data_IF_607607555171
#
_entry.id   IF_607607555171
#
_cell.length_a   1.000
_cell.length_b   1.000
_cell.length_c   1.000
_cell.angle_alpha   90.00
_cell.angle_beta   90.00
_cell.angle_gamma   90.00
#
_symmetry.space_group_name_H-M   'P 1'
#
loop_
_entity.id
_entity.type
_entity.pdbx_description
1 polymer ?
#
# COMPACT_ATOMS: atom_id res chain seq x y z
N UNK A 1 -17.82 -16.16 6.27
CA UNK A 1 -16.72 -16.27 5.33
C UNK A 1 -15.66 -15.82 6.54
N UNK A 2 -14.73 -16.17 6.80
CA UNK A 2 -13.42 -16.02 8.02
C UNK A 2 -12.39 -15.08 6.95
N UNK A 3 -12.53 -14.04 7.05
CA UNK A 3 -11.41 -13.42 6.86
C UNK A 3 -10.20 -13.57 7.30
N UNK A 4 -9.23 -14.40 6.64
CA UNK A 4 -8.24 -15.11 7.09
C UNK A 4 -6.86 -13.73 6.72
N UNK A 5 -6.16 -13.55 7.74
CA UNK A 5 -5.34 -12.35 7.67
C UNK A 5 -4.15 -13.10 7.04
N UNK A 6 -3.86 -11.66 6.33
CA UNK A 6 -2.64 -12.29 4.95
C UNK A 6 -1.62 -12.06 5.77
N UNK A 7 -1.02 -11.14 6.63
CA UNK A 7 -0.01 -11.11 7.19
C UNK A 7 0.86 -12.38 7.90
N UNK A 8 -0.19 -13.24 8.92
CA UNK A 8 1.05 -14.20 9.41
C UNK A 8 1.24 -15.33 8.41
N UNK A 9 0.60 -15.20 7.14
CA UNK A 9 0.65 -16.65 6.73
C UNK A 9 2.12 -16.05 5.00
N UNK A 10 1.74 -14.47 5.06
CA UNK A 10 3.06 -13.84 3.91
C UNK A 10 3.86 -13.10 4.62
N UNK A 11 4.34 -13.15 6.13
CA UNK A 11 5.38 -12.01 6.13
C UNK A 11 6.44 -13.19 6.20
N UNK A 12 6.69 -14.44 6.89
CA UNK A 12 7.80 -15.56 6.61
C UNK A 12 8.09 -15.68 5.46
N UNK A 13 7.49 -16.10 4.38
CA UNK A 13 7.87 -16.32 2.81
C UNK A 13 8.08 -14.60 2.07
N UNK A 14 7.58 -13.73 2.68
CA UNK A 14 8.48 -12.24 2.39
C UNK A 14 9.37 -11.99 2.69
N UNK A 15 9.47 -12.45 4.13
CA UNK A 15 10.93 -12.24 4.41
C UNK A 15 12.08 -12.94 3.75
N UNK A 16 11.96 -14.05 4.00
CA UNK A 16 12.77 -15.12 3.22
C UNK A 16 12.78 -14.76 1.92
N UNK A 17 12.42 -13.95 0.88
CA UNK A 17 12.84 -13.40 -0.34
C UNK A 17 13.75 -12.83 -0.34
N UNK A 18 13.12 -11.72 0.90
CA UNK A 18 14.14 -10.06 0.65
C UNK A 18 15.53 -10.56 1.26
N UNK A 19 15.80 -11.86 2.58
CA UNK A 19 16.46 -11.95 3.12
C UNK A 19 17.77 -12.64 1.50
N UNK A 20 17.11 -13.52 0.96
CA UNK A 20 17.57 -14.11 -0.17
C UNK A 20 18.10 -13.10 -1.27
N UNK A 21 17.67 -11.86 -1.42
CA UNK A 21 17.90 -10.71 -2.33
C UNK A 21 18.87 -9.79 -1.72
N UNK A 22 18.90 -9.71 -0.65
CA UNK A 22 20.23 -9.18 0.07
C UNK A 22 21.25 -9.68 0.24
N UNK A 23 21.37 -11.33 0.71
CA UNK A 23 22.35 -12.26 0.44
C UNK A 23 22.95 -11.77 -1.40
N UNK A 24 21.91 -11.82 -2.17
CA UNK A 24 22.54 -11.77 -3.38
C UNK A 24 22.91 -9.95 -3.92
N UNK A 25 23.13 -9.19 -3.48
CA UNK A 25 22.62 -7.49 -3.80
C UNK A 25 21.74 -7.42 -5.07
N UNK A 26 20.76 -8.61 -5.04
CA UNK A 26 19.12 -8.12 -6.12
C UNK A 26 18.92 -6.98 -5.84
N UNK A 27 18.52 -6.72 -6.95
CA UNK A 27 17.28 -5.45 -7.23
C UNK A 27 16.12 -6.24 -7.03
N UNK A 28 14.94 -5.86 -6.47
CA UNK A 28 13.82 -6.06 -7.19
C UNK A 28 12.70 -5.24 -7.45
N UNK A 29 11.61 -5.76 -7.63
CA UNK A 29 10.27 -4.15 -7.84
C UNK A 29 9.04 -4.83 -7.08
N UNK A 30 8.17 -4.55 -6.51
CA UNK A 30 7.17 -4.91 -5.81
C UNK A 30 5.66 -5.41 -6.65
N UNK A 31 6.26 -5.69 -7.71
CA UNK A 31 5.47 -6.78 -8.69
C UNK A 31 6.36 -8.22 -8.79
N UNK A 32 7.44 -7.50 -8.70
CA UNK A 32 7.92 -9.31 -8.79
C UNK A 32 8.14 -9.70 -7.56
N UNK A 33 8.46 -9.23 -6.10
CA UNK A 33 7.99 -9.41 -4.91
C UNK A 33 6.92 -10.60 -5.19
N UNK A 34 5.61 -9.63 -5.22
CA UNK A 34 4.06 -9.78 -5.57
C UNK A 34 3.89 -11.23 -6.23
N UNK A 35 4.53 -11.41 -7.09
CA UNK A 35 4.66 -12.68 -8.03
C UNK A 35 5.42 -13.35 -7.56
N UNK A 36 6.36 -13.58 -6.82
CA UNK A 36 7.35 -14.30 -6.01
C UNK A 36 6.22 -15.22 -5.18
N UNK A 37 5.81 -14.36 -4.22
CA UNK A 37 5.09 -14.88 -3.10
C UNK A 37 3.51 -15.21 -3.66
N UNK A 38 3.31 -14.81 -4.85
CA UNK A 38 1.99 -15.87 -5.50
C UNK A 38 2.05 -17.09 -5.94
N UNK A 39 3.40 -17.32 -6.12
CA UNK A 39 4.12 -18.71 -6.38
C UNK A 39 3.84 -19.44 -4.95
N UNK A 40 3.69 -19.13 -3.91
CA UNK A 40 3.84 -19.76 -2.43
C UNK A 40 2.27 -20.47 -2.70
N UNK A 41 2.10 -21.64 -2.28
CA UNK A 41 1.13 -22.60 -2.37
C UNK A 41 -0.10 -22.14 -0.91
N UNK A 42 0.56 -21.57 0.15
CA UNK A 42 -0.09 -21.17 1.06
C UNK A 42 -0.91 -19.24 0.69
N UNK A 43 -0.58 -19.27 0.08
CA UNK A 43 -0.67 -18.25 -0.79
C UNK A 43 -1.63 -17.66 -2.19
N UNK A 44 -1.77 -18.74 -2.43
CA UNK A 44 -2.53 -19.27 -3.73
C UNK A 44 -4.22 -18.39 -3.49
N UNK A 45 -4.52 -18.60 -2.14
CA UNK A 45 -6.09 -18.73 -2.26
C UNK A 45 -6.41 -16.77 -2.09
N UNK A 46 -5.40 -15.80 -1.50
CA UNK A 46 -5.20 -14.81 -1.68
C UNK A 46 -5.20 -14.20 -3.43
N UNK A 47 -6.51 -12.98 -3.71
CA UNK A 47 -6.13 -12.62 -4.99
C UNK A 47 -4.58 -11.74 -4.95
N UNK A 48 -4.68 -11.65 -5.93
CA UNK A 48 -3.02 -10.88 -6.43
C UNK A 48 -3.16 -9.15 -6.26
N UNK A 49 -4.39 -8.52 -5.82
CA UNK A 49 -4.70 -7.48 -5.63
C UNK A 49 -4.33 -7.17 -3.98
N UNK A 50 -4.45 -8.21 -3.22
CA UNK A 50 -4.58 -8.40 -1.94
C UNK A 50 -2.96 -8.46 -1.68
N UNK A 51 -1.96 -9.42 -2.33
CA UNK A 51 -0.88 -9.80 -2.27
C UNK A 51 -0.02 -8.23 -2.19
N UNK A 52 -0.36 -7.76 -3.41
CA UNK A 52 0.31 -5.97 -4.00
C UNK A 52 -0.27 -5.54 -3.02
N UNK A 53 -1.32 -5.02 -2.46
CA UNK A 53 -0.90 -4.08 -1.10
C UNK A 53 -0.17 -4.87 0.14
N UNK A 54 -0.12 -5.39 0.17
CA UNK A 54 0.75 -6.19 1.22
C UNK A 54 2.01 -5.64 1.15
N UNK A 55 2.44 -6.56 0.09
CA UNK A 55 4.30 -6.38 -0.07
C UNK A 55 4.49 -4.86 -0.74
N UNK A 56 3.58 -3.77 -1.21
CA UNK A 56 3.48 -2.55 -1.42
C UNK A 56 3.80 -1.97 0.30
N UNK A 57 2.86 -2.47 1.22
CA UNK A 57 3.17 -1.76 2.79
C UNK A 57 4.24 -2.05 3.52
N UNK A 58 4.62 -3.64 3.43
CA UNK A 58 5.60 -4.26 3.60
C UNK A 58 7.07 -3.42 3.39
N UNK A 59 7.03 -3.21 1.53
CA UNK A 59 8.25 -2.33 1.70
C UNK A 59 8.48 -1.23 2.25
N UNK A 60 7.51 -0.49 1.58
CA UNK A 60 7.18 1.13 2.34
C UNK A 60 8.02 0.89 4.12
N UNK A 61 7.27 -0.24 4.94
CA UNK A 61 7.64 -0.02 6.04
C UNK A 61 9.55 -0.50 6.20
N UNK A 62 10.19 -1.65 4.95
CA UNK A 62 11.10 -1.47 5.36
C UNK A 62 12.14 -0.65 4.61
N UNK A 63 11.76 0.05 3.56
CA UNK A 63 12.41 1.31 3.61
C UNK A 63 12.53 2.56 4.80
N UNK A 64 11.32 2.73 5.23
CA UNK A 64 11.48 3.53 6.67
C UNK A 64 12.85 2.86 7.73
N UNK A 65 12.60 2.12 7.78
CA UNK A 65 13.33 1.13 8.88
C UNK A 65 15.08 1.17 8.05
N UNK A 66 15.58 1.52 6.93
CA UNK A 66 16.81 1.25 6.16
C UNK A 66 16.83 0.02 6.13
N UNK A 67 16.16 -0.97 5.43
CA UNK A 67 16.15 -2.54 5.57
C UNK A 67 16.16 -2.46 4.18
N UNK A 68 15.70 -2.11 3.44
CA UNK A 68 15.10 -2.14 2.02
C UNK A 68 15.57 -0.41 1.12
N UNK A 69 16.25 -0.11 0.05
CA UNK A 69 16.91 1.40 -0.19
C UNK A 69 15.85 1.59 -1.44
N UNK A 70 16.26 2.28 -2.26
CA UNK A 70 15.53 2.90 -3.64
C UNK A 70 16.57 3.29 -4.71
N UNK A 71 17.04 1.78 -5.10
CA UNK A 71 18.67 2.01 -6.08
C UNK A 71 17.78 2.65 -7.38
N UNK A 72 16.65 2.81 -7.96
CA UNK A 72 16.74 2.78 -8.99
C UNK A 72 15.00 2.62 -9.39
N UNK A 73 14.98 3.16 -10.93
CA UNK A 73 13.87 2.99 -11.75
C UNK A 73 14.07 2.20 -12.91
N UNK A 74 13.15 0.87 -13.26
CA UNK A 74 12.96 0.05 -14.65
C UNK A 74 11.77 0.39 -15.58
N UNK A 75 12.22 1.28 -16.64
CA UNK A 75 11.15 1.81 -17.73
C UNK A 75 10.62 3.19 -16.81
N UNK A 76 9.15 3.55 -17.39
CA UNK A 76 8.93 5.22 -17.03
C UNK A 76 8.71 5.22 -15.52
N UNK A 77 7.95 3.78 -15.11
CA UNK A 77 7.20 4.07 -13.77
C UNK A 77 7.72 3.31 -12.46
N UNK A 78 8.41 2.01 -12.54
CA UNK A 78 8.58 0.71 -11.69
C UNK A 78 9.55 1.16 -11.13
N UNK A 79 9.93 1.18 -9.52
CA UNK A 79 10.88 1.69 -8.28
C UNK A 79 11.68 0.48 -8.49
N UNK A 80 12.76 0.56 -8.82
CA UNK A 80 13.86 -0.72 -8.51
C UNK A 80 14.15 -0.30 -6.71
N UNK A 81 13.99 -1.34 -5.89
CA UNK A 81 14.47 -1.73 -4.38
C UNK A 81 15.52 -2.60 -4.24
N UNK A 82 16.42 -2.55 -3.49
CA UNK A 82 17.65 -3.45 -2.89
C UNK A 82 17.20 -3.81 -1.58
N UNK A 83 17.34 -4.90 -1.21
CA UNK A 83 17.55 -5.32 0.31
C UNK A 83 18.86 -4.94 0.29
N UNK A 84 18.99 -3.95 1.84
CA UNK A 84 20.63 -3.62 2.79
C UNK A 84 21.11 -4.40 2.98
N UNK A 85 22.24 -5.00 3.37
CA UNK A 85 23.17 -5.71 4.31
C UNK A 85 22.39 -5.82 5.53
N UNK A 86 21.71 -5.27 6.46
CA UNK A 86 21.50 -4.74 7.45
C UNK A 86 19.73 -5.26 7.35
N UNK A 87 19.12 -5.89 5.80
CA UNK A 87 18.22 -6.71 7.01
C UNK A 87 18.87 -7.91 7.69
N UNK A 88 17.74 -7.93 8.56
CA UNK A 88 17.73 -9.14 9.61
C UNK A 88 17.78 -10.45 8.96
N UNK A 89 18.77 -11.05 9.43
CA UNK A 89 19.13 -12.83 8.84
C UNK A 89 18.09 -13.36 10.25
N UNK A 90 16.76 -14.59 9.52
CA UNK A 90 16.29 -15.21 10.53
C UNK A 90 16.56 -15.33 11.92
N UNK A 91 16.31 -14.71 12.64
CA UNK A 91 15.60 -14.97 13.94
C UNK A 91 15.69 -14.13 15.69
N UNK A 92 16.23 -12.78 14.92
CA UNK A 92 16.13 -11.73 16.49
C UNK A 92 15.39 -11.29 16.58
N UNK A 93 13.84 -11.08 15.24
CA UNK A 93 12.85 -10.61 16.31
C UNK A 93 11.53 -11.65 16.31
N UNK A 94 11.62 -12.20 17.51
CA UNK A 94 9.72 -12.62 18.05
C UNK A 94 9.17 -11.51 17.34
N UNK A 95 8.20 -12.20 16.71
CA UNK A 95 6.81 -11.39 16.25
C UNK A 95 6.22 -11.96 18.17
N UNK A 96 6.93 -11.63 19.15
CA UNK A 96 6.05 -11.25 20.24
C UNK A 96 5.49 -9.79 20.23
N UNK A 97 4.53 -9.71 19.89
CA UNK A 97 3.62 -8.26 20.50
C UNK A 97 4.42 -8.21 21.96
N UNK A 98 4.97 -7.24 22.11
CA UNK A 98 5.83 -6.66 22.99
C UNK A 98 4.89 -5.55 23.92
N UNK A 99 3.80 -6.53 24.68
CA UNK A 99 3.01 -5.39 25.81
C UNK A 99 3.87 -4.92 26.52
N UNK A 100 4.51 -3.59 26.07
CA UNK A 100 4.84 -2.83 27.18
C UNK A 100 4.02 -1.77 27.16
N UNK A 101 3.50 -1.93 28.33
CA UNK A 101 2.88 -0.53 29.17
C UNK A 101 3.50 0.45 28.47
N UNK A 102 3.17 1.86 28.43
CA UNK A 102 3.74 2.53 28.14
C UNK A 102 3.25 3.85 26.77
N UNK A 103 2.18 4.52 26.46
CA UNK A 103 2.22 5.21 25.57
C UNK A 103 2.55 5.60 24.15
N UNK A 104 3.26 4.47 23.96
CA UNK A 104 3.99 4.62 22.62
C UNK A 104 3.04 3.81 21.46
N UNK A 105 2.57 2.59 21.82
CA UNK A 105 1.81 2.00 21.26
C UNK A 105 0.61 2.66 20.11
N UNK A 106 -0.22 3.31 21.03
CA UNK A 106 -1.06 4.26 20.74
C UNK A 106 -1.08 4.98 19.56
N UNK A 107 0.14 4.84 19.51
CA UNK A 107 0.66 6.49 18.42
C UNK A 107 0.76 5.06 16.73
N UNK A 108 1.65 4.19 16.97
CA UNK A 108 1.81 3.76 15.89
C UNK A 108 0.73 2.71 15.58
N UNK A 109 0.28 2.30 16.29
CA UNK A 109 -1.92 1.79 15.66
C UNK A 109 -2.65 2.42 15.10
N UNK A 110 -2.73 3.98 15.54
CA UNK A 110 -2.92 5.17 15.03
C UNK A 110 -2.58 5.50 13.60
N UNK A 111 -0.91 5.61 13.36
CA UNK A 111 -0.15 5.57 12.12
C UNK A 111 -0.48 4.54 11.02
N UNK A 112 -0.64 3.04 11.53
CA UNK A 112 -0.98 2.38 10.74
C UNK A 112 -2.60 2.18 10.30
N UNK A 113 -3.57 2.30 10.80
CA UNK A 113 -4.48 2.74 10.97
C UNK A 113 -5.01 3.77 9.82
N UNK A 114 -4.44 5.11 9.92
CA UNK A 114 -4.26 6.12 9.03
C UNK A 114 -3.78 6.04 7.73
N UNK A 115 -2.49 5.18 7.64
CA UNK A 115 -2.17 4.76 6.64
C UNK A 115 -2.86 3.96 5.70
N UNK A 116 -4.06 2.92 6.18
CA UNK A 116 -4.63 1.54 5.62
C UNK A 116 -5.65 2.64 5.35
N UNK A 117 -6.48 3.75 6.18
CA UNK A 117 -7.74 4.52 5.65
C UNK A 117 -7.07 5.51 4.48
N UNK A 118 -5.60 6.36 4.47
CA UNK A 118 -5.55 6.70 3.20
C UNK A 118 -5.33 6.07 1.97
N UNK A 119 -4.65 4.79 2.24
CA UNK A 119 -4.73 3.69 1.00
C UNK A 119 -6.20 3.48 0.17
N UNK A 120 -7.37 2.96 1.45
CA UNK A 120 -8.50 2.92 0.74
C UNK A 120 -8.89 3.90 0.33
N UNK A 121 -8.72 5.24 0.51
CA UNK A 121 -9.22 6.40 0.11
C UNK A 121 -8.28 6.86 -1.47
N UNK A 122 -7.59 6.37 -1.50
CA UNK A 122 -6.52 6.53 -2.60
C UNK A 122 -7.02 5.68 -3.74
N UNK A 123 -7.37 4.35 -3.38
CA UNK A 123 -8.00 3.21 -4.35
C UNK A 123 -9.52 3.97 -4.87
N UNK A 124 -10.00 4.29 -4.05
CA UNK A 124 -11.79 4.85 -4.31
C UNK A 124 -11.26 6.00 -5.66
N UNK A 125 -10.45 6.74 -4.73
CA UNK A 125 -10.18 8.05 -5.83
C UNK A 125 -9.69 7.38 -7.16
N UNK A 126 -8.45 6.54 -7.63
CA UNK A 126 -8.30 5.75 -8.59
C UNK A 126 -9.36 5.06 -9.36
N UNK A 127 -10.32 4.38 -8.68
CA UNK A 127 -11.38 3.47 -9.35
C UNK A 127 -12.51 4.75 -9.80
N UNK A 128 -12.93 6.04 -8.89
CA UNK A 128 -13.75 7.50 -9.50
C UNK A 128 -12.84 7.93 -10.83
N UNK A 129 -11.71 7.94 -11.01
CA UNK A 129 -11.00 8.35 -12.11
C UNK A 129 -10.94 7.43 -13.17
N UNK A 130 -10.97 6.33 -13.14
CA UNK A 130 -11.60 5.16 -13.89
C UNK A 130 -13.08 5.42 -15.03
N UNK A 131 -14.18 5.50 -13.66
CA UNK A 131 -14.97 5.38 -13.88
C UNK A 131 -15.45 7.29 -14.53
N UNK A 132 -15.27 8.03 -14.46
CA UNK A 132 -14.87 9.01 -15.16
C UNK A 132 -14.27 9.17 -16.03
N UNK A 133 -13.15 8.59 -17.00
CA UNK A 133 -13.02 8.18 -17.96
C UNK A 133 -13.63 7.29 -18.94
N UNK A 134 -14.11 6.32 -18.16
CA UNK A 134 -15.54 5.33 -19.22
C UNK A 134 -16.90 6.18 -19.29
N UNK A 135 -17.35 7.01 -18.22
CA UNK A 135 -18.47 8.13 -18.67
C UNK A 135 -17.77 9.21 -19.96
N UNK A 136 -16.53 9.43 -20.35
CA UNK A 136 -16.06 10.77 -21.37
C UNK A 136 -16.14 9.43 -22.56
N UNK A 137 -15.30 7.98 -22.52
CA UNK A 137 -15.52 7.76 -23.84
C UNK A 137 -16.98 7.20 -24.06
N UNK A 138 -18.01 6.79 -23.27
CA UNK A 138 -19.26 6.53 -23.44
C UNK A 138 -19.73 7.75 -23.99
N UNK A 139 -19.89 8.81 -24.08
CA UNK A 139 -20.09 10.28 -24.07
C UNK A 139 -19.66 10.65 -24.97
N UNK A 140 -18.13 10.50 -26.29
CA UNK A 140 -17.71 10.59 -27.25
C UNK A 140 -18.09 9.50 -27.69
N UNK A 141 -18.48 8.45 -27.72
CA UNK A 141 -18.87 7.20 -28.59
C UNK A 141 -20.42 7.44 -28.90
N UNK A 142 -21.01 7.83 -28.25
CA UNK A 142 -22.76 7.98 -27.86
C UNK A 142 -23.28 9.38 -27.73
N UNK A 143 -22.98 10.11 -28.33
CA UNK A 143 -23.72 11.54 -28.37
C UNK A 143 -24.91 11.93 -28.09
N UNK A 144 -26.12 10.79 -28.79
CA UNK A 144 -27.32 11.00 -28.09
C UNK A 144 -27.47 10.40 -26.66
N UNK A 145 -26.54 10.01 -25.97
CA UNK A 145 -26.54 9.22 -24.63
C UNK A 145 -25.74 10.70 -23.65
N UNK A 146 -25.78 11.77 -24.30
CA UNK A 146 -24.63 12.80 -23.38
C UNK A 146 -25.69 13.06 -22.15
N UNK A 147 -27.24 13.41 -22.75
CA UNK A 147 -27.65 13.61 -21.68
C UNK A 147 -28.28 13.09 -20.26
N UNK A 148 -27.99 11.86 -20.74
CA UNK A 148 -28.09 10.71 -19.86
C UNK A 148 -27.01 10.27 -19.12
N UNK A 149 -25.80 10.48 -19.46
CA UNK A 149 -24.54 10.25 -18.93
C UNK A 149 -24.07 11.44 -18.32
N UNK A 150 -24.25 12.79 -18.69
CA UNK A 150 -24.10 13.95 -17.95
C UNK A 150 -24.41 13.89 -16.29
N UNK A 151 -25.49 13.67 -15.99
CA UNK A 151 -25.51 13.49 -14.70
C UNK A 151 -24.73 12.61 -13.43
N UNK A 152 -24.26 11.12 -14.38
CA UNK A 152 -23.89 10.39 -13.77
C UNK A 152 -22.23 10.71 -13.86
N UNK A 153 -21.86 11.55 -14.53
CA UNK A 153 -20.76 12.10 -14.66
C UNK A 153 -20.45 13.45 -13.69
N UNK A 154 -21.31 14.09 -13.43
CA UNK A 154 -21.61 15.12 -12.18
C UNK A 154 -21.28 14.73 -10.67
N UNK A 155 -22.41 13.08 -10.79
CA UNK A 155 -22.11 12.93 -9.72
C UNK A 155 -20.60 12.01 -9.23
N UNK A 156 -20.11 11.44 -9.85
CA UNK A 156 -18.66 10.78 -9.61
C UNK A 156 -17.83 11.42 -9.24
N UNK A 157 -17.87 12.98 -10.10
CA UNK A 157 -17.08 13.88 -10.26
C UNK A 157 -16.97 15.21 -8.52
N UNK A 158 -18.51 14.60 -8.07
CA UNK A 158 -18.74 15.60 -6.87
C UNK A 158 -18.12 14.24 -5.90
N UNK A 159 -17.97 12.73 -5.93
CA UNK A 159 -17.41 11.63 -4.90
C UNK A 159 -15.74 12.21 -4.96
N UNK A 160 -15.28 12.16 -6.89
CA UNK A 160 -13.73 12.91 -6.98
C UNK A 160 -13.67 13.70 -5.93
N UNK A 161 -14.32 14.98 -5.58
CA UNK A 161 -13.95 15.94 -5.02
C UNK A 161 -14.07 15.66 -3.71
N UNK A 162 -15.07 14.93 -2.92
CA UNK A 162 -14.86 14.62 -1.71
C UNK A 162 -14.06 14.06 -0.74
N UNK A 163 -13.42 12.78 -1.98
CA UNK A 163 -12.47 11.55 -1.26
C UNK A 163 -11.17 12.45 -1.67
N UNK A 164 -10.86 13.83 -2.01
CA UNK A 164 -9.78 14.16 -2.34
C UNK A 164 -9.86 15.28 -1.12
N UNK A 165 -10.86 16.09 -0.62
CA UNK A 165 -11.11 16.04 0.70
C UNK A 165 -10.62 16.01 1.84
N UNK A 166 -11.01 15.12 1.87
CA UNK A 166 -10.72 13.50 2.55
C UNK A 166 -9.45 13.38 2.98
N UNK A 167 -8.75 12.95 2.08
CA UNK A 167 -7.33 12.81 1.67
C UNK A 167 -6.55 13.70 2.29
N UNK A 168 -6.80 15.23 1.96
CA UNK A 168 -6.35 16.51 2.14
C UNK A 168 -6.39 16.37 4.11
N UNK A 169 -7.58 16.11 4.64
CA UNK A 169 -7.92 16.48 6.15
C UNK A 169 -7.44 15.39 6.78
N UNK A 170 -6.62 14.09 6.43
CA UNK A 170 -6.24 13.20 6.64
C UNK A 170 -4.54 13.75 6.73
N UNK A 171 -4.55 14.35 6.08
CA UNK A 171 -2.74 14.60 5.97
C UNK A 171 -2.61 15.19 6.60
N UNK A 172 -3.43 16.79 6.99
CA UNK A 172 -3.07 17.16 8.20
C UNK A 172 -3.32 17.13 9.66
N UNK A 173 -4.13 15.81 9.47
CA UNK A 173 -4.10 15.32 11.02
C UNK A 173 -2.94 14.52 11.25
N UNK A 174 -2.26 13.97 10.20
CA UNK A 174 -0.68 13.00 10.09
C UNK A 174 0.15 13.83 10.63
N UNK A 175 0.04 15.34 9.97
CA UNK A 175 0.55 16.10 10.14
C UNK A 175 1.09 17.09 11.33
N UNK A 176 -0.28 17.15 11.90
CA UNK A 176 -0.06 17.58 13.55
C UNK A 176 0.44 16.44 14.76
N UNK A 177 -0.08 14.66 14.09
CA UNK A 177 0.33 14.07 15.38
C UNK A 177 2.05 14.08 14.47
N UNK A 178 2.59 14.12 14.04
CA UNK A 178 4.13 14.04 14.01
C UNK A 178 4.47 15.84 14.01
N UNK A 179 4.22 16.39 14.63
CA UNK A 179 4.47 17.61 15.06
C UNK A 179 4.17 17.63 16.76
N UNK A 180 3.30 17.20 16.82
CA UNK A 180 3.18 16.95 18.49
C UNK A 180 3.78 15.53 19.79
N UNK A 181 4.21 14.67 18.19
CA UNK A 181 5.32 13.24 18.58
C UNK A 181 7.23 13.78 18.53
N UNK A 182 7.42 15.41 18.32
CA UNK A 182 8.43 15.93 17.96
C UNK A 182 9.09 16.73 19.20
N UNK A 183 8.54 16.42 20.17
CA UNK A 183 8.79 17.49 21.37
C UNK A 183 9.20 16.19 22.80
N UNK A 184 10.18 15.83 22.45
CA UNK A 184 11.01 14.91 23.38
C UNK A 184 12.43 14.93 23.70
#
# INVERSE_FOLDING_TARGET
>A
MSRRSIHPLAAAPLRALLQQKAVGGETFTQCGLRDELCAHPELSDFGLQTLRYYVRGQVARYEQLGWVERVGKVGARRVLYQATPAFPADSDQDDSDTTGEGDGHAHGELDLRLEQDCEALREQMEASDHRLQAFREIAAKYPNARSDVAPLFDQEKAQARALSEKLRAYAEVRQRLAQAGGDK
#
